data_IF_104992930131
#
_entry.id   IF_104992930131
#
_cell.length_a   1.000
_cell.length_b   1.000
_cell.length_c   1.000
_cell.angle_alpha   90.00
_cell.angle_beta   90.00
_cell.angle_gamma   90.00
#
_symmetry.space_group_name_H-M   'P 1'
#
loop_
_entity.id
_entity.type
_entity.pdbx_description
1 polymer ?
#
# COMPACT_ATOMS: atom_id res chain seq x y z
N UNK A 1 -32.88 -16.34 81.02
CA UNK A 1 -32.79 -14.87 80.21
C UNK A 1 -31.45 -15.84 79.10
N UNK A 2 -32.14 -16.00 77.58
CA UNK A 2 -30.98 -16.75 77.10
C UNK A 2 -31.34 -15.81 75.52
N UNK A 3 -30.57 -14.64 75.52
CA UNK A 3 -30.51 -13.75 73.70
C UNK A 3 -30.15 -14.52 72.93
N UNK A 4 -30.69 -14.87 71.89
CA UNK A 4 -30.31 -16.09 71.00
C UNK A 4 -29.83 -14.91 70.19
N UNK A 5 -28.45 -14.56 69.80
CA UNK A 5 -27.48 -13.70 68.53
C UNK A 5 -28.07 -14.72 67.44
N UNK A 6 -28.85 -13.47 66.37
CA UNK A 6 -29.11 -13.85 65.24
C UNK A 6 -27.74 -13.83 64.33
N UNK A 7 -27.11 -14.58 63.76
CA UNK A 7 -25.78 -14.46 62.69
C UNK A 7 -26.50 -14.36 61.59
N UNK A 8 -26.34 -13.25 61.07
CA UNK A 8 -26.76 -12.83 59.16
C UNK A 8 -25.98 -13.14 58.57
N UNK A 9 -26.37 -14.37 57.96
CA UNK A 9 -25.65 -14.81 56.76
C UNK A 9 -25.29 -13.92 55.73
N UNK A 10 -24.25 -13.14 55.50
CA UNK A 10 -23.93 -12.29 54.68
C UNK A 10 -23.85 -13.27 53.35
N UNK A 11 -24.85 -12.39 52.63
CA UNK A 11 -25.20 -12.84 50.81
C UNK A 11 -24.19 -12.78 50.34
N UNK A 12 -22.96 -13.63 50.26
CA UNK A 12 -22.06 -13.74 49.46
C UNK A 12 -22.24 -14.19 47.62
N UNK A 13 -23.65 -14.33 47.42
CA UNK A 13 -23.92 -14.64 45.98
C UNK A 13 -24.04 -13.37 45.24
N UNK A 14 -24.76 -11.99 46.21
CA UNK A 14 -24.69 -10.94 45.61
C UNK A 14 -23.49 -10.11 45.12
N UNK A 15 -22.66 -10.49 45.75
CA UNK A 15 -21.35 -9.98 45.48
C UNK A 15 -20.71 -10.52 43.94
N UNK A 16 -20.61 -11.48 43.73
CA UNK A 16 -20.01 -12.51 42.61
C UNK A 16 -21.02 -12.39 41.72
N UNK A 17 -22.33 -11.90 41.70
CA UNK A 17 -23.49 -11.57 40.91
C UNK A 17 -22.65 -10.38 39.87
N UNK A 18 -22.52 -9.42 40.88
CA UNK A 18 -21.91 -7.84 40.83
C UNK A 18 -20.43 -8.17 39.70
N UNK A 19 -19.99 -9.08 40.29
CA UNK A 19 -18.15 -9.11 39.64
C UNK A 19 -19.08 -9.29 38.23
N UNK A 20 -19.57 -10.36 38.17
CA UNK A 20 -19.67 -11.12 36.41
C UNK A 20 -20.36 -10.19 36.09
N UNK A 21 -21.06 -9.24 36.03
CA UNK A 21 -21.52 -8.34 35.52
C UNK A 21 -20.75 -7.38 35.01
N UNK A 22 -19.89 -6.77 36.03
CA UNK A 22 -19.06 -6.19 35.32
C UNK A 22 -17.54 -6.48 34.21
N UNK A 23 -17.40 -7.82 34.95
CA UNK A 23 -16.38 -8.50 33.86
C UNK A 23 -16.92 -8.47 32.75
N UNK A 24 -18.24 -9.05 32.68
CA UNK A 24 -18.91 -8.99 31.31
C UNK A 24 -19.13 -7.73 30.23
N UNK A 25 -19.26 -6.54 30.77
CA UNK A 25 -19.28 -5.20 30.61
C UNK A 25 -17.84 -5.04 30.10
N UNK A 26 -16.80 -5.56 30.64
CA UNK A 26 -15.26 -4.98 30.25
C UNK A 26 -15.16 -5.85 29.05
N UNK A 27 -15.71 -6.72 28.76
CA UNK A 27 -15.05 -7.79 27.63
C UNK A 27 -15.65 -7.44 26.98
N UNK A 28 -17.22 -7.22 26.41
CA UNK A 28 -17.65 -5.87 25.84
C UNK A 28 -16.95 -4.71 25.10
N UNK A 29 -16.74 -3.95 26.31
CA UNK A 29 -15.69 -2.61 25.72
C UNK A 29 -14.33 -2.98 24.72
N UNK A 30 -13.67 -4.34 25.82
CA UNK A 30 -12.45 -4.88 24.75
C UNK A 30 -13.16 -5.11 23.31
N UNK A 31 -13.94 -6.27 23.39
CA UNK A 31 -14.19 -6.38 21.85
C UNK A 31 -14.61 -5.08 20.91
N UNK A 32 -15.56 -4.57 21.30
CA UNK A 32 -15.75 -3.18 20.49
C UNK A 32 -14.41 -2.56 20.11
N UNK A 33 -12.81 -2.56 21.30
CA UNK A 33 -11.91 -1.56 20.55
C UNK A 33 -11.49 -2.20 19.87
N UNK A 34 -11.18 -3.62 19.68
CA UNK A 34 -10.60 -4.38 18.57
C UNK A 34 -11.29 -4.42 17.51
N UNK A 35 -12.54 -4.22 17.50
CA UNK A 35 -13.37 -4.31 16.46
C UNK A 35 -12.97 -3.11 15.35
N UNK A 36 -12.72 -1.83 16.18
CA UNK A 36 -12.79 -0.67 15.64
C UNK A 36 -11.42 -0.49 15.26
N UNK A 37 -10.55 -1.05 15.75
CA UNK A 37 -8.87 -1.48 15.48
C UNK A 37 -8.67 -2.19 14.35
N UNK A 38 -9.43 -3.57 14.57
CA UNK A 38 -9.52 -4.09 13.13
C UNK A 38 -10.24 -3.23 11.68
N UNK A 39 -11.26 -2.82 11.93
CA UNK A 39 -11.92 -1.72 10.78
C UNK A 39 -10.77 -0.59 10.38
N UNK A 40 -10.23 -0.13 11.26
CA UNK A 40 -8.97 0.94 10.88
C UNK A 40 -8.01 0.75 9.80
N UNK A 41 -7.00 -0.85 10.35
CA UNK A 41 -6.83 -1.25 9.49
C UNK A 41 -6.68 -2.10 8.02
N UNK A 42 -7.91 -2.47 7.82
CA UNK A 42 -8.64 -3.41 6.38
C UNK A 42 -9.45 -1.71 5.77
N UNK A 43 -9.43 -0.53 6.26
CA UNK A 43 -9.82 0.44 5.41
C UNK A 43 -9.01 1.09 4.71
N UNK A 44 -7.40 0.66 4.89
CA UNK A 44 -6.42 1.53 4.12
C UNK A 44 -6.26 1.28 2.38
N UNK A 45 -7.21 0.64 1.96
CA UNK A 45 -6.44 -0.12 0.52
C UNK A 45 -7.53 0.47 -0.42
N UNK A 46 -8.62 0.95 -0.06
CA UNK A 46 -9.83 1.90 -0.99
C UNK A 46 -8.58 2.41 -2.04
N UNK A 47 -8.03 1.83 -3.14
CA UNK A 47 -7.66 2.54 -4.31
C UNK A 47 -8.29 3.31 -4.99
N UNK A 48 -8.32 4.58 -5.64
CA UNK A 48 -8.79 5.40 -6.38
C UNK A 48 -8.80 4.68 -7.97
N UNK A 49 -10.30 4.01 -7.85
CA UNK A 49 -10.52 3.76 -9.48
C UNK A 49 -11.06 4.95 -10.36
N UNK A 50 -10.16 5.47 -10.87
CA UNK A 50 -11.25 6.44 -11.69
C UNK A 50 -11.60 5.98 -12.82
N UNK A 51 -13.49 6.07 -12.90
CA UNK A 51 -14.11 5.82 -13.84
C UNK A 51 -14.40 6.19 -14.98
N UNK A 52 -13.22 6.96 -15.37
CA UNK A 52 -12.72 7.64 -16.74
C UNK A 52 -11.09 6.58 -17.11
N UNK A 53 -11.17 5.41 -16.60
CA UNK A 53 -9.73 5.16 -16.85
C UNK A 53 -9.72 3.63 -16.98
N UNK A 54 -10.58 3.16 -17.26
CA UNK A 54 -11.14 1.79 -18.51
C UNK A 54 -11.33 2.35 -19.44
N UNK A 55 -9.84 2.85 -19.87
CA UNK A 55 -9.45 2.49 -21.29
C UNK A 55 -8.44 1.93 -21.88
N UNK A 56 -8.60 0.66 -21.80
CA UNK A 56 -7.46 -0.02 -21.93
C UNK A 56 -6.64 -0.08 -22.81
N UNK A 57 -6.55 0.92 -23.65
CA UNK A 57 -5.74 1.49 -24.65
C UNK A 57 -5.15 2.56 -24.19
N UNK A 58 -5.53 3.05 -22.99
CA UNK A 58 -4.58 4.05 -22.73
C UNK A 58 -3.06 3.79 -22.30
N UNK A 59 -2.21 4.81 -23.49
CA UNK A 59 -0.23 4.54 -23.20
C UNK A 59 0.10 4.33 -21.70
N UNK A 60 -0.67 5.13 -20.56
CA UNK A 60 -0.24 4.32 -19.36
C UNK A 60 -0.41 3.03 -19.21
N UNK A 61 -1.56 2.84 -19.12
CA UNK A 61 -2.07 1.07 -19.01
C UNK A 61 -1.16 0.25 -19.91
N UNK A 62 -1.03 0.28 -21.40
CA UNK A 62 0.49 -0.26 -21.93
C UNK A 62 1.74 -0.15 -21.15
N UNK A 63 2.13 0.81 -20.94
CA UNK A 63 3.58 0.78 -20.62
C UNK A 63 3.58 0.25 -18.92
N UNK A 64 2.35 0.11 -18.16
CA UNK A 64 2.66 -0.88 -16.78
C UNK A 64 2.31 -2.12 -16.92
N UNK A 65 1.30 -2.36 -17.91
CA UNK A 65 1.51 -4.00 -18.55
C UNK A 65 2.72 -4.57 -19.08
N UNK A 66 3.75 -3.76 -19.84
CA UNK A 66 4.84 -4.29 -20.32
C UNK A 66 6.03 -4.18 -19.67
N UNK A 67 5.79 -3.44 -18.64
CA UNK A 67 6.51 -2.82 -17.33
C UNK A 67 6.79 -4.26 -16.64
N UNK A 68 5.18 -4.78 -16.41
CA UNK A 68 5.05 -6.08 -15.58
C UNK A 68 5.47 -7.49 -16.00
N UNK A 69 5.17 -7.57 -17.49
CA UNK A 69 5.83 -8.39 -18.30
C UNK A 69 7.37 -8.48 -18.37
N UNK A 70 7.78 -7.50 -18.12
CA UNK A 70 9.72 -7.07 -17.82
C UNK A 70 10.22 -7.67 -16.54
N UNK A 71 9.28 -7.87 -15.78
CA UNK A 71 9.42 -7.98 -14.40
C UNK A 71 9.93 -6.74 -13.23
N UNK A 72 9.74 -5.81 -13.98
CA UNK A 72 9.55 -4.68 -13.48
C UNK A 72 8.70 -3.77 -12.62
N UNK A 73 9.03 -3.82 -11.30
CA UNK A 73 7.98 -3.49 -10.64
C UNK A 73 7.92 -2.08 -10.21
N UNK A 74 6.64 -1.49 -10.59
CA UNK A 74 6.54 -0.01 -10.59
C UNK A 74 6.02 0.55 -9.29
N UNK A 75 5.98 1.57 -8.33
CA UNK A 75 5.01 1.97 -7.23
C UNK A 75 4.12 3.59 -7.96
N UNK A 76 4.44 3.57 -8.97
CA UNK A 76 3.41 5.07 -9.41
C UNK A 76 3.74 5.45 -10.41
N UNK A 77 2.48 4.89 -11.53
CA UNK A 77 3.22 6.21 -12.88
C UNK A 77 2.04 7.21 -13.03
N UNK A 78 2.39 8.51 -14.08
CA UNK A 78 1.46 9.69 -14.22
C UNK A 78 1.93 10.20 -15.54
N UNK A 79 1.04 10.56 -16.17
CA UNK A 79 0.73 10.87 -17.52
C UNK A 79 0.99 12.38 -17.42
N UNK A 80 2.29 13.10 -18.04
CA UNK A 80 2.70 14.11 -17.97
C UNK A 80 2.19 15.30 -18.95
N UNK A 81 2.25 16.16 -18.91
CA UNK A 81 1.73 17.55 -19.74
C UNK A 81 2.07 17.16 -21.50
N UNK A 82 3.54 16.82 -21.46
CA UNK A 82 4.33 16.86 -22.66
C UNK A 82 3.63 15.45 -23.68
N UNK A 83 3.28 14.72 -23.83
CA UNK A 83 2.73 13.20 -24.13
C UNK A 83 4.28 11.80 -23.47
N UNK A 84 4.40 12.88 -22.31
CA UNK A 84 5.46 11.83 -21.65
C UNK A 84 4.53 11.17 -20.30
N UNK A 85 5.21 9.99 -20.27
CA UNK A 85 4.76 8.94 -19.23
C UNK A 85 5.60 9.00 -17.83
N UNK A 86 5.66 9.40 -16.87
CA UNK A 86 6.66 9.30 -15.34
C UNK A 86 6.02 7.97 -14.85
N UNK A 87 7.08 7.37 -14.46
CA UNK A 87 6.99 6.55 -13.98
C UNK A 87 8.11 6.03 -12.90
N UNK A 88 7.61 6.28 -11.34
CA UNK A 88 8.41 5.84 -10.25
C UNK A 88 8.71 4.08 -10.37
N UNK A 89 9.79 3.68 -9.82
CA UNK A 89 9.90 2.49 -9.34
C UNK A 89 9.90 1.85 -7.92
N UNK A 90 9.67 0.43 -7.58
CA UNK A 90 9.32 0.20 -6.39
C UNK A 90 10.87 0.33 -5.69
N UNK A 91 12.02 -0.10 -6.72
CA UNK A 91 13.06 0.28 -6.24
C UNK A 91 13.95 1.74 -5.53
N UNK A 92 12.71 2.58 -5.83
CA UNK A 92 12.91 4.21 -6.05
C UNK A 92 14.25 4.14 -7.91
N UNK A 93 14.02 5.46 -7.95
CA UNK A 93 14.31 6.08 -9.33
C UNK A 93 13.16 6.32 -10.82
N UNK A 94 13.26 7.79 -10.77
CA UNK A 94 11.95 8.04 -11.56
C UNK A 94 12.63 7.69 -13.55
N UNK A 95 11.86 7.09 -14.27
CA UNK A 95 11.74 7.31 -15.35
C UNK A 95 10.89 7.69 -15.92
N UNK A 96 11.28 8.24 -17.45
CA UNK A 96 10.23 9.35 -18.38
C UNK A 96 10.40 8.59 -19.44
N UNK A 97 9.21 8.14 -20.07
CA UNK A 97 9.14 7.66 -21.31
C UNK A 97 8.27 8.85 -22.06
N UNK A 98 8.59 8.77 -23.28
CA UNK A 98 8.44 9.60 -24.39
C UNK A 98 7.47 8.46 -25.15
N UNK A 99 5.82 9.15 -25.07
CA UNK A 99 4.65 8.67 -26.13
C UNK A 99 4.79 8.86 -27.66
N UNK A 100 5.77 9.87 -27.80
CA UNK A 100 6.22 9.93 -29.35
C UNK A 100 7.43 9.11 -29.71
N UNK A 101 7.48 8.41 -28.67
CA UNK A 101 8.99 7.33 -29.39
C UNK A 101 8.35 5.90 -29.16
N UNK A 102 9.11 5.08 -29.84
CA UNK A 102 8.93 3.51 -29.77
C UNK A 102 9.08 3.21 -28.09
N UNK A 103 7.82 2.76 -27.56
CA UNK A 103 7.68 2.00 -26.11
C UNK A 103 9.14 1.01 -25.94
N UNK A 104 8.38 -0.24 -26.73
CA UNK A 104 9.12 -1.50 -26.57
C UNK A 104 10.67 -1.63 -26.31
N UNK A 105 10.93 -0.60 -27.70
CA UNK A 105 12.36 0.38 -27.73
C UNK A 105 13.22 0.77 -26.41
N UNK A 106 11.84 1.77 -25.96
CA UNK A 106 12.55 1.92 -24.00
C UNK A 106 12.46 1.19 -23.69
N UNK A 107 11.77 0.42 -23.35
CA UNK A 107 11.74 -0.76 -22.32
C UNK A 107 12.79 -1.56 -22.38
N UNK A 108 13.06 -2.33 -23.34
CA UNK A 108 13.94 -2.98 -23.94
C UNK A 108 15.38 -2.18 -23.62
N UNK A 109 15.44 -0.85 -23.35
CA UNK A 109 16.97 -0.30 -23.11
C UNK A 109 16.93 0.44 -21.74
N UNK A 110 15.38 0.18 -21.38
CA UNK A 110 15.77 0.10 -19.87
C UNK A 110 15.94 -1.21 -18.86
N UNK A 111 15.45 -1.89 -19.89
CA UNK A 111 15.96 -3.56 -18.93
C UNK A 111 17.46 -3.27 -18.97
N UNK A 112 18.57 -3.19 -19.95
CA UNK A 112 19.32 -3.27 -20.41
C UNK A 112 20.43 -2.64 -19.53
N UNK A 113 19.72 -0.76 -19.56
CA UNK A 113 20.56 0.19 -18.70
C UNK A 113 20.04 -0.90 -16.98
N UNK A 114 19.39 -0.97 -16.18
CA UNK A 114 19.17 -1.57 -15.34
C UNK A 114 20.09 -2.73 -14.82
N UNK A 115 20.15 -3.57 -15.82
CA UNK A 115 21.26 -4.99 -15.61
C UNK A 115 22.28 -4.46 -15.71
N UNK A 116 22.93 -3.29 -16.12
CA UNK A 116 24.28 -2.78 -16.08
C UNK A 116 24.58 -2.30 -14.83
N UNK A 117 23.89 -0.74 -14.59
CA UNK A 117 23.58 -0.70 -13.37
C UNK A 117 23.57 -1.54 -11.77
N UNK A 118 23.06 -2.70 -12.40
CA UNK A 118 23.41 -4.06 -11.08
C UNK A 118 24.62 -4.46 -11.47
N UNK A 119 25.01 -4.28 -12.66
CA UNK A 119 26.41 -5.09 -12.01
C UNK A 119 27.58 -3.85 -12.15
N UNK A 120 27.09 -2.59 -12.47
CA UNK A 120 27.98 -2.02 -12.07
C UNK A 120 27.43 -1.48 -10.16
N UNK A 121 27.15 -1.78 -9.47
CA UNK A 121 26.15 -2.12 -8.06
C UNK A 121 25.22 -0.27 -7.57
N UNK A 122 25.12 0.27 -8.81
CA UNK A 122 24.66 1.71 -9.06
C UNK A 122 23.07 1.42 -8.85
N UNK A 123 22.31 2.70 -8.24
CA UNK A 123 21.21 2.71 -8.38
C UNK A 123 20.55 3.74 -9.03
N UNK A 124 19.92 3.81 -9.96
CA UNK A 124 19.14 4.55 -10.70
C UNK A 124 18.54 5.52 -9.90
N UNK A 125 18.75 7.11 -10.85
CA UNK A 125 18.38 8.12 -10.28
C UNK A 125 17.18 8.48 -11.24
N UNK A 126 17.38 8.89 -12.01
CA UNK A 126 16.33 9.05 -13.17
C UNK A 126 16.54 8.62 -14.98
N UNK A 127 16.23 8.06 -15.25
CA UNK A 127 16.02 7.79 -17.11
C UNK A 127 15.21 8.46 -18.08
N UNK A 128 15.43 9.55 -17.96
CA UNK A 128 15.05 10.31 -19.53
C UNK A 128 14.95 9.45 -21.18
N UNK A 129 13.67 9.24 -21.29
CA UNK A 129 13.70 8.88 -22.62
C UNK A 129 13.47 9.95 -24.28
N UNK A 130 13.15 11.36 -22.69
CA UNK A 130 12.45 12.07 -24.19
C UNK A 130 13.28 12.49 -25.05
N UNK A 131 14.66 12.49 -24.74
CA UNK A 131 15.91 12.87 -25.54
C UNK A 131 16.24 11.77 -26.96
N UNK A 132 17.00 12.65 -27.47
CA UNK A 132 17.30 11.19 -28.90
C UNK A 132 18.41 10.30 -28.22
N UNK A 133 19.76 10.52 -27.23
CA UNK A 133 20.15 9.83 -26.34
C UNK A 133 19.72 9.91 -24.76
N UNK A 134 19.17 8.87 -24.54
CA UNK A 134 18.67 8.61 -23.22
C UNK A 134 19.75 9.38 -22.16
N UNK A 135 18.85 9.98 -21.39
CA UNK A 135 19.37 10.52 -20.53
C UNK A 135 19.46 9.86 -19.06
N UNK A 136 20.45 9.05 -18.46
CA UNK A 136 20.71 8.43 -17.12
C UNK A 136 21.57 9.32 -16.13
N UNK A 137 21.05 9.36 -14.75
CA UNK A 137 21.30 9.88 -13.77
C UNK A 137 21.09 8.56 -12.25
N UNK A 138 22.56 8.14 -11.79
CA UNK A 138 22.75 7.07 -10.79
C UNK A 138 23.31 7.73 -9.48
N UNK A 139 23.24 7.07 -8.07
CA UNK A 139 23.63 7.41 -7.19
C UNK A 139 24.84 6.15 -6.95
#
# INVERSE_FOLDING_TARGET
>A
MLQRKRRLKKNKSSYNTKIALFAGFMALVISSAVFIIVYFFYSENAQYINPLSVNKNSPKIIIEDMLESSNIKISRSVIGSDDSIEVELKQGGKIIFSSKKDLKKQISSLQLILSRLTIDGKKLKILDFRYDNSVVSFY
#
